data_IF_118010608182
#
_entry.id   IF_118010608182
#
_cell.length_a   1.000
_cell.length_b   1.000
_cell.length_c   1.000
_cell.angle_alpha   90.00
_cell.angle_beta   90.00
_cell.angle_gamma   90.00
#
_symmetry.space_group_name_H-M   'P 1'
#
loop_
_entity.id
_entity.type
_entity.pdbx_description
1 polymer ?
#
# COMPACT_ATOMS: atom_id res chain seq x y z
N UNK A 1 -5.47 -16.91 -9.14
CA UNK A 1 -3.82 -17.47 -8.83
C UNK A 1 -2.92 -16.20 -8.60
N UNK A 2 -3.15 -15.22 -7.57
CA UNK A 2 -2.96 -13.97 -8.26
C UNK A 2 -1.71 -13.73 -7.30
N UNK A 3 -0.12 -15.08 -7.10
CA UNK A 3 0.76 -14.49 -6.35
C UNK A 3 1.78 -13.95 -7.66
N UNK A 4 1.45 -12.67 -7.69
CA UNK A 4 2.15 -11.83 -8.51
C UNK A 4 3.38 -11.29 -7.75
N UNK A 5 4.73 -11.16 -8.18
CA UNK A 5 6.02 -11.23 -7.52
C UNK A 5 6.64 -9.48 -7.42
N UNK A 6 4.95 -8.92 -6.98
CA UNK A 6 4.89 -7.84 -6.60
C UNK A 6 6.05 -7.74 -5.62
N UNK A 7 5.83 -8.43 -4.55
CA UNK A 7 6.17 -8.04 -3.33
C UNK A 7 7.89 -8.24 -2.76
N UNK A 8 8.46 -9.23 -3.19
CA UNK A 8 10.04 -9.49 -3.31
C UNK A 8 10.95 -7.62 -3.86
N UNK A 9 10.01 -7.15 -5.09
CA UNK A 9 10.54 -6.01 -5.47
C UNK A 9 10.34 -4.86 -4.61
N UNK A 10 9.26 -5.16 -4.23
CA UNK A 10 8.98 -3.71 -3.12
C UNK A 10 9.86 -3.71 -1.96
N UNK A 11 10.39 -4.94 -1.74
CA UNK A 11 11.43 -5.79 -0.87
C UNK A 11 12.71 -4.99 -0.96
N UNK A 12 13.20 -5.61 -2.35
CA UNK A 12 14.64 -5.01 -2.59
C UNK A 12 14.62 -3.89 -2.96
N UNK A 13 13.40 -3.00 -3.39
CA UNK A 13 13.45 -1.62 -3.32
C UNK A 13 13.97 -0.92 -1.95
N UNK A 14 12.71 -1.46 -0.95
CA UNK A 14 13.13 -1.33 0.34
C UNK A 14 14.14 -1.32 0.55
N UNK A 15 15.49 -2.38 0.37
CA UNK A 15 16.18 -2.81 0.65
C UNK A 15 17.66 -1.49 -0.23
N UNK A 16 17.43 -1.36 -1.03
CA UNK A 16 18.12 -0.38 -1.75
C UNK A 16 18.34 0.77 -1.49
N UNK A 17 17.19 1.08 -0.74
CA UNK A 17 16.96 2.99 -0.52
C UNK A 17 17.14 2.90 0.94
N UNK A 18 17.84 2.34 1.27
CA UNK A 18 18.79 2.06 2.89
C UNK A 18 19.62 3.38 2.84
N UNK A 19 19.12 4.75 2.60
CA UNK A 19 20.21 5.45 3.17
C UNK A 19 20.38 5.63 5.10
N UNK A 20 21.63 5.90 5.70
CA UNK A 20 22.02 5.30 7.15
C UNK A 20 20.56 6.00 8.12
N UNK A 21 19.95 7.05 7.28
CA UNK A 21 19.46 8.39 8.27
C UNK A 21 17.68 8.01 7.61
N UNK A 22 16.77 7.17 7.32
CA UNK A 22 15.68 6.59 6.65
C UNK A 22 15.16 5.80 7.95
N UNK A 23 14.14 6.64 8.54
CA UNK A 23 13.29 5.78 9.14
C UNK A 23 12.15 5.32 8.21
N UNK A 24 11.97 3.47 8.27
CA UNK A 24 11.10 3.17 7.56
C UNK A 24 9.24 2.59 8.22
N UNK A 25 8.74 3.74 7.68
CA UNK A 25 7.13 3.01 8.15
C UNK A 25 6.74 2.16 7.09
N UNK A 26 7.08 0.85 7.20
CA UNK A 26 6.65 -0.03 6.28
C UNK A 26 4.89 0.13 6.41
N UNK A 27 3.79 0.05 5.43
CA UNK A 27 2.55 -0.39 6.03
C UNK A 27 1.35 0.15 5.27
N UNK A 28 0.29 -0.42 5.14
CA UNK A 28 -0.15 -1.71 5.71
C UNK A 28 -0.19 -3.02 4.93
N UNK A 29 -0.01 -4.18 5.16
CA UNK A 29 -0.62 -5.48 4.22
C UNK A 29 -1.73 -5.74 4.92
N UNK A 30 -2.79 -5.76 4.08
CA UNK A 30 -4.01 -5.41 3.41
C UNK A 30 -4.32 -6.67 2.31
N UNK A 31 -3.90 -8.25 2.43
CA UNK A 31 -4.08 -8.65 1.30
C UNK A 31 -5.00 -9.58 1.34
N UNK A 32 -6.13 -9.36 0.35
CA UNK A 32 -7.60 -10.49 0.43
C UNK A 32 -7.37 -10.76 -1.52
N UNK A 33 -6.79 -12.59 -0.97
CA UNK A 33 -6.96 -13.48 -1.79
C UNK A 33 -7.60 -14.73 -0.99
N UNK A 34 -8.81 -14.75 -1.39
CA UNK A 34 -10.13 -15.96 -0.75
C UNK A 34 -8.88 -16.81 -0.13
N UNK A 35 -7.89 -17.49 -0.48
CA UNK A 35 -6.98 -18.31 -0.32
C UNK A 35 -6.50 -17.69 1.23
N UNK A 36 -7.05 -18.71 2.76
CA UNK A 36 -6.69 -18.37 4.30
C UNK A 36 -4.80 -18.14 4.52
N UNK A 37 -4.04 -19.37 3.70
CA UNK A 37 -2.85 -19.57 3.83
C UNK A 37 -2.26 -18.10 3.08
N UNK A 38 -2.19 -17.24 2.26
CA UNK A 38 -1.22 -16.56 2.04
C UNK A 38 -1.13 -15.04 2.64
N UNK A 39 -1.78 -14.94 3.46
CA UNK A 39 -1.88 -13.81 4.24
C UNK A 39 -0.79 -13.93 5.23
N UNK A 40 -0.74 -14.46 5.93
CA UNK A 40 0.00 -14.42 7.09
C UNK A 40 1.40 -15.03 6.81
N UNK A 41 1.76 -15.49 5.24
CA UNK A 41 3.05 -16.01 5.03
C UNK A 41 3.27 -14.71 4.42
N UNK A 42 2.71 -13.67 3.70
CA UNK A 42 3.35 -12.42 3.52
C UNK A 42 3.85 -11.15 4.93
N UNK A 43 3.05 -11.23 5.50
CA UNK A 43 3.26 -10.05 6.71
C UNK A 43 4.54 -10.90 7.78
N UNK A 44 4.20 -12.33 7.58
CA UNK A 44 5.63 -12.99 8.35
C UNK A 44 7.29 -13.03 7.49
N UNK A 45 6.76 -12.70 6.03
CA UNK A 45 8.06 -12.55 5.31
C UNK A 45 8.24 -11.17 5.55
N UNK A 46 7.52 -10.19 5.49
CA UNK A 46 8.40 -9.28 6.17
C UNK A 46 8.35 -8.50 7.27
N UNK A 47 7.94 -9.07 8.25
CA UNK A 47 8.20 -9.54 9.72
C UNK A 47 9.63 -10.21 9.72
N UNK A 48 9.75 -11.18 9.27
CA UNK A 48 11.51 -11.69 9.54
C UNK A 48 12.17 -11.28 8.55
N UNK A 49 11.86 -10.98 7.28
CA UNK A 49 12.83 -9.61 6.70
C UNK A 49 13.45 -8.47 7.24
N UNK A 50 12.33 -7.80 8.24
CA UNK A 50 12.85 -6.62 8.86
C UNK A 50 13.44 -7.03 10.41
N UNK A 51 13.79 -8.20 10.62
CA UNK A 51 14.52 -9.01 11.89
C UNK A 51 15.98 -9.27 11.36
N UNK A 52 15.95 -10.00 10.68
CA UNK A 52 17.25 -10.63 9.75
C UNK A 52 18.18 -9.37 9.48
N UNK A 53 17.58 -8.28 8.80
CA UNK A 53 18.29 -6.91 8.02
C UNK A 53 18.54 -5.85 9.45
N UNK A 54 18.26 -6.51 11.14
CA UNK A 54 18.30 -5.29 12.13
C UNK A 54 17.59 -4.36 12.56
N UNK A 55 16.51 -3.91 11.51
CA UNK A 55 15.86 -2.59 11.06
C UNK A 55 14.54 -2.07 12.10
N UNK A 56 13.93 -3.42 12.62
CA UNK A 56 13.06 -3.27 13.26
C UNK A 56 12.65 -2.65 14.17
N UNK A 57 13.94 -1.78 15.07
CA UNK A 57 13.92 -0.44 15.86
C UNK A 57 13.33 0.52 14.97
N UNK A 58 13.61 0.86 13.80
CA UNK A 58 13.30 1.81 12.76
C UNK A 58 11.61 1.83 12.19
N UNK A 59 11.33 0.40 12.16
CA UNK A 59 9.78 0.33 11.36
C UNK A 59 8.80 -0.02 12.81
N UNK A 60 8.03 0.64 11.99
CA UNK A 60 6.51 0.46 12.82
C UNK A 60 5.45 -0.13 11.77
N UNK A 61 4.83 -1.32 12.46
CA UNK A 61 3.65 -2.41 11.99
C UNK A 61 2.43 -2.24 12.09
N UNK A 62 1.51 -1.53 11.16
CA UNK A 62 0.18 -1.78 11.46
C UNK A 62 -0.29 -2.63 10.05
N UNK A 63 -0.41 -4.18 10.96
CA UNK A 63 -1.01 -5.21 10.16
C UNK A 63 -2.58 -5.15 10.13
N UNK A 64 -2.97 -5.58 9.19
CA UNK A 64 -5.10 -5.81 8.89
C UNK A 64 -4.67 -7.26 8.20
N UNK A 65 -5.39 -8.24 8.98
CA UNK A 65 -5.29 -9.12 8.54
C UNK A 65 -6.57 -9.85 8.02
N UNK A 66 -6.80 -10.65 6.83
CA UNK A 66 -8.16 -10.80 6.01
C UNK A 66 -9.01 -11.42 7.31
N UNK A 67 -9.00 -11.92 8.32
CA UNK A 67 -10.01 -12.31 9.37
C UNK A 67 -10.30 -11.16 9.49
N UNK A 68 -9.41 -9.63 9.53
CA UNK A 68 -10.25 -8.39 10.44
C UNK A 68 -11.52 -7.93 9.47
N UNK A 69 -12.07 -7.27 10.00
CA UNK A 69 -12.98 -6.08 9.73
C UNK A 69 -12.30 -5.32 9.01
N UNK A 70 -13.26 -5.42 7.35
CA UNK A 70 -13.70 -4.28 6.53
C UNK A 70 -12.92 -3.03 6.63
N UNK A 71 -13.99 -2.64 7.87
CA UNK A 71 -13.85 -1.30 8.10
C UNK A 71 -12.82 -0.75 9.07
N UNK A 72 -11.55 -1.60 9.40
CA UNK A 72 -10.67 -1.68 9.86
C UNK A 72 -9.61 -0.73 8.45
N UNK A 73 -9.62 -2.22 7.27
CA UNK A 73 -8.30 -1.93 6.18
C UNK A 73 -9.15 -0.11 5.78
N UNK A 74 -10.35 0.16 6.20
CA UNK A 74 -10.29 1.55 5.60
C UNK A 74 -9.80 2.83 6.30
N UNK A 75 -9.32 2.72 7.63
CA UNK A 75 -8.58 3.19 8.48
C UNK A 75 -7.28 3.12 8.36
N UNK A 76 -6.60 2.04 8.27
CA UNK A 76 -5.18 1.45 8.67
C UNK A 76 -4.28 2.59 7.69
N UNK A 77 -4.67 2.58 6.25
CA UNK A 77 -3.73 3.79 5.48
C UNK A 77 -3.84 4.53 6.60
N UNK A 78 -4.76 5.43 6.76
CA UNK A 78 -4.77 6.88 7.24
C UNK A 78 -4.19 6.80 8.71
N UNK A 79 -4.30 6.17 9.82
CA UNK A 79 -3.60 6.04 10.51
C UNK A 79 -1.82 5.81 10.25
N UNK A 80 -1.59 5.07 9.58
CA UNK A 80 0.07 4.66 8.94
C UNK A 80 0.65 6.36 8.40
N UNK A 81 -0.54 7.14 7.69
CA UNK A 81 0.00 8.27 6.91
C UNK A 81 0.04 9.64 8.07
N UNK A 82 -0.79 9.42 9.01
CA UNK A 82 -1.05 10.16 9.86
C UNK A 82 0.30 10.03 10.52
N UNK A 83 0.95 8.72 10.76
CA UNK A 83 1.89 8.57 11.91
C UNK A 83 3.38 8.95 11.38
N UNK A 84 3.39 8.61 10.10
CA UNK A 84 4.18 9.02 9.03
C UNK A 84 4.57 10.51 8.90
N UNK A 85 3.33 11.52 9.04
CA UNK A 85 3.40 12.91 8.99
C UNK A 85 3.85 13.06 10.27
N UNK A 86 3.85 12.79 11.55
CA UNK A 86 3.92 13.18 12.74
C UNK A 86 5.32 12.73 12.84
N UNK A 87 5.88 11.54 12.04
CA UNK A 87 7.32 11.43 12.24
C UNK A 87 8.27 11.93 11.15
N UNK A 88 7.94 12.55 10.05
CA UNK A 88 8.34 13.32 8.81
C UNK A 88 8.24 14.91 9.41
N UNK A 89 7.37 15.76 10.06
CA UNK A 89 6.88 16.86 9.82
C UNK A 89 7.52 17.66 11.41
N UNK A 90 7.07 16.35 12.21
CA UNK A 90 7.37 16.90 13.97
C UNK A 90 8.96 16.58 14.24
N UNK A 91 9.41 15.36 13.80
CA UNK A 91 10.05 14.78 14.28
C UNK A 91 11.80 14.95 13.27
N UNK A 92 11.23 15.74 12.18
CA UNK A 92 12.22 16.23 11.10
C UNK A 92 12.83 14.80 10.54
N UNK A 93 11.99 13.87 10.18
CA UNK A 93 12.70 12.13 9.87
C UNK A 93 12.22 12.18 8.27
N UNK A 94 13.19 11.69 7.45
CA UNK A 94 12.69 10.62 6.31
C UNK A 94 11.81 9.34 6.33
N UNK A 95 10.88 9.31 5.95
CA UNK A 95 9.81 8.44 6.36
C UNK A 95 9.36 7.74 5.05
N UNK A 96 9.48 6.39 4.44
CA UNK A 96 8.91 5.59 3.43
C UNK A 96 8.20 5.14 4.08
N UNK A 97 6.61 5.02 3.21
CA UNK A 97 5.28 4.13 3.82
C UNK A 97 5.26 3.44 2.79
N UNK A 98 4.89 2.66 2.67
CA UNK A 98 4.61 1.32 1.56
C UNK A 98 3.27 0.72 2.12
N UNK A 99 2.31 1.09 0.86
CA UNK A 99 0.66 0.79 1.02
C UNK A 99 0.69 -0.14 0.18
N UNK A 100 0.29 -1.51 0.85
CA UNK A 100 -0.55 -3.07 0.52
C UNK A 100 -1.37 -3.68 1.07
N UNK A 101 -1.92 -4.34 0.49
CA UNK A 101 -2.77 -4.28 -1.05
C UNK A 101 -3.72 -2.97 -1.24
N UNK A 102 -3.40 -2.10 -2.22
CA UNK A 102 -4.67 -1.07 -2.12
C UNK A 102 -5.54 -1.11 -3.39
N UNK A 103 -5.88 -2.91 -3.82
CA UNK A 103 -6.67 -3.48 -4.71
C UNK A 103 -7.98 -3.95 -3.40
N UNK A 104 -6.84 -4.67 -2.12
CA UNK A 104 -8.13 -4.79 -1.04
C UNK A 104 -9.07 -3.45 -0.29
N UNK A 105 -8.33 -2.40 -0.52
CA UNK A 105 -8.77 -1.57 0.21
C UNK A 105 -9.77 -0.99 -0.80
N UNK A 106 -9.60 -0.70 -1.95
CA UNK A 106 -10.83 -0.62 -3.17
C UNK A 106 -11.60 -1.51 -3.05
N UNK A 107 -11.68 -2.64 -2.41
CA UNK A 107 -12.66 -3.86 -2.74
C UNK A 107 -13.33 -3.49 -1.25
N UNK A 108 -12.79 -3.30 -0.12
CA UNK A 108 -13.45 -2.67 1.32
C UNK A 108 -14.45 -1.83 1.06
N UNK A 109 -13.68 -0.50 0.64
CA UNK A 109 -14.16 0.82 0.36
C UNK A 109 -15.65 0.48 -0.27
N UNK A 110 -15.64 -0.77 -1.89
CA UNK A 110 -16.75 -1.14 -2.42
C UNK A 110 -17.72 -1.82 -1.48
N UNK A 111 -17.48 -2.68 -0.69
CA UNK A 111 -17.98 -3.23 0.25
C UNK A 111 -19.04 -2.57 0.95
N UNK A 112 -18.28 -1.30 1.52
CA UNK A 112 -19.12 -0.43 2.66
C UNK A 112 -20.18 0.40 1.64
N UNK A 113 -19.49 0.89 0.64
CA UNK A 113 -20.73 1.53 -0.35
C UNK A 113 -21.91 0.73 -0.60
N UNK A 114 -21.35 -0.77 -1.04
CA UNK A 114 -22.88 -1.05 -1.36
C UNK A 114 -23.61 -1.44 0.54
N UNK A 115 -23.20 -1.88 1.27
CA UNK A 115 -23.68 -2.28 2.61
C UNK A 115 -24.58 -0.87 2.23
N UNK A 116 -24.40 0.60 2.21
CA UNK A 116 -25.46 1.75 3.07
C UNK A 116 -25.91 2.16 1.12
N UNK A 117 -26.31 1.05 0.10
CA UNK A 117 -27.03 1.16 -0.64
C UNK A 117 -26.93 2.69 -1.31
N UNK A 118 -25.33 3.11 -1.61
CA UNK A 118 -24.87 4.02 -2.05
C UNK A 118 -25.50 4.06 -3.97
N UNK A 119 -25.36 4.41 -4.98
CA UNK A 119 -25.34 4.77 -6.15
C UNK A 119 -24.15 4.00 -6.80
N UNK A 120 -23.62 2.80 -7.26
CA UNK A 120 -22.90 2.25 -7.89
C UNK A 120 -22.15 3.61 -9.22
N UNK A 121 -20.58 3.69 -8.91
CA UNK A 121 -20.05 3.80 -10.08
C UNK A 121 -19.79 2.32 -11.25
N UNK A 122 -18.61 3.04 -12.04
CA UNK A 122 -17.94 1.98 -12.61
C UNK A 122 -17.76 0.34 -11.97
N UNK A 123 -17.82 -0.41 -12.42
CA UNK A 123 -17.33 -1.81 -12.65
C UNK A 123 -18.67 -1.98 -11.06
N UNK A 124 -19.40 -1.33 -10.10
CA UNK A 124 -19.12 -1.69 -8.72
C UNK A 124 -18.83 -0.74 -7.68
N UNK A 125 -17.45 0.13 -8.18
CA UNK A 125 -17.00 0.83 -7.02
C UNK A 125 -17.73 2.34 -7.15
N UNK A 126 -17.64 2.83 -5.65
CA UNK A 126 -18.03 3.79 -5.79
C UNK A 126 -17.56 5.14 -6.27
N UNK A 127 -18.66 6.11 -6.51
CA UNK A 127 -18.41 7.43 -7.41
C UNK A 127 -17.44 8.23 -7.06
N UNK A 128 -17.31 8.40 -5.45
CA UNK A 128 -16.50 9.07 -4.90
C UNK A 128 -15.04 8.48 -5.12
N UNK A 129 -14.69 7.10 -5.18
CA UNK A 129 -13.43 6.12 -5.49
C UNK A 129 -12.33 7.40 -5.69
N UNK A 130 -12.08 7.81 -6.53
CA UNK A 130 -11.08 9.16 -7.03
C UNK A 130 -10.53 10.00 -5.74
N UNK A 131 -11.85 10.39 -5.13
CA UNK A 131 -11.38 11.73 -4.43
C UNK A 131 -11.13 10.68 -3.18
N UNK A 132 -11.14 9.64 -2.59
CA UNK A 132 -10.86 8.94 -1.54
C UNK A 132 -9.42 8.44 -1.71
N UNK A 133 -9.20 7.70 -3.01
CA UNK A 133 -7.77 7.61 -3.17
C UNK A 133 -6.85 8.60 -2.68
N UNK A 134 -7.23 9.84 -3.58
CA UNK A 134 -6.68 11.37 -3.27
C UNK A 134 -6.27 11.28 -2.19
N UNK A 135 -7.64 11.79 -0.87
CA UNK A 135 -7.08 12.08 0.31
C UNK A 135 -5.93 11.12 0.94
N UNK A 136 -5.38 9.77 0.07
CA UNK A 136 -4.23 8.89 0.94
C UNK A 136 -2.87 9.14 0.24
N UNK A 137 -3.10 9.61 -1.52
CA UNK A 137 -2.15 9.45 -2.12
C UNK A 137 -1.41 10.86 -2.26
N UNK A 138 -2.06 11.80 -2.25
CA UNK A 138 -1.64 13.11 -2.09
C UNK A 138 -0.82 13.57 -0.53
N UNK A 139 -0.63 12.89 0.37
CA UNK A 139 -0.08 13.32 1.54
C UNK A 139 1.48 12.96 1.41
N UNK A 140 2.08 12.72 0.40
CA UNK A 140 3.55 12.75 0.11
C UNK A 140 4.51 13.74 -0.09
N UNK A 141 5.31 13.71 0.16
CA UNK A 141 6.17 15.23 0.03
C UNK A 141 7.13 15.71 1.00
N UNK A 142 7.54 16.92 0.36
CA UNK A 142 8.06 17.81 1.91
C UNK A 142 7.83 19.07 1.63
N UNK A 143 7.58 19.62 2.57
CA UNK A 143 7.36 20.96 3.07
C UNK A 143 8.59 21.86 2.91
N UNK A 144 8.22 23.11 2.78
CA UNK A 144 9.53 24.32 2.87
C UNK A 144 9.50 24.82 4.44
N UNK A 145 10.87 24.71 4.62
CA UNK A 145 11.30 24.86 6.19
C UNK A 145 11.09 23.65 7.13
N UNK A 146 10.77 22.53 6.06
CA UNK A 146 11.04 21.13 6.99
C UNK A 146 11.66 20.46 6.23
N UNK A 147 12.77 19.77 7.63
CA UNK A 147 14.12 18.80 6.63
C UNK A 147 13.22 17.51 6.13
N UNK A 148 12.09 16.82 6.98
CA UNK A 148 11.58 15.55 7.03
C UNK A 148 11.01 15.58 5.44
N UNK A 149 10.68 14.27 5.02
CA UNK A 149 10.21 13.88 3.53
C UNK A 149 8.99 12.66 3.76
N UNK A 150 8.12 12.36 3.25
CA UNK A 150 6.90 11.22 3.17
C UNK A 150 7.22 10.92 1.53
N UNK A 151 7.47 9.61 1.49
CA UNK A 151 7.85 8.88 0.29
C UNK A 151 6.89 7.74 0.21
N UNK A 152 5.74 7.99 -0.80
CA UNK A 152 4.77 6.87 -0.62
C UNK A 152 4.78 5.72 -1.87
N UNK A 153 5.00 4.57 -1.23
CA UNK A 153 5.08 3.50 -2.84
C UNK A 153 3.34 2.40 -2.65
N UNK A 154 2.76 2.99 -2.72
CA UNK A 154 1.17 1.88 -3.06
C UNK A 154 1.76 0.99 -4.01
N UNK A 155 0.72 -0.42 -3.94
CA UNK A 155 1.03 -1.25 -4.37
C UNK A 155 -0.42 -2.16 -4.44
N UNK A 156 -0.92 -2.29 -5.80
CA UNK A 156 -2.13 -2.70 -6.51
C UNK A 156 -2.06 -3.90 -6.95
N UNK A 157 -3.42 -4.70 -6.53
CA UNK A 157 -3.12 -6.04 -7.95
C UNK A 157 -4.02 -5.70 -8.64
N UNK A 158 -3.57 -5.92 -10.04
CA UNK A 158 -4.47 -5.72 -10.58
C UNK A 158 -5.11 -6.91 -11.18
N UNK A 159 -7.08 -6.45 -11.08
CA UNK A 159 -7.71 -7.82 -11.11
C UNK A 159 -7.56 -8.46 -12.92
N UNK A 160 -7.30 -9.93 -13.09
CA UNK A 160 -6.86 -10.41 -14.86
C UNK A 160 -6.08 -9.44 -15.27
N UNK A 161 -5.23 -8.96 -14.58
CA UNK A 161 -4.34 -8.16 -15.17
C UNK A 161 -4.17 -7.00 -16.35
N UNK A 162 -5.89 -6.26 -16.18
CA UNK A 162 -6.63 -5.29 -16.74
C UNK A 162 -5.91 -4.21 -16.11
N UNK A 163 -5.40 -3.25 -17.09
CA UNK A 163 -4.83 -1.61 -16.85
C UNK A 163 -5.82 -1.00 -17.04
N UNK A 164 -7.12 -1.69 -17.59
CA UNK A 164 -7.99 -0.25 -17.36
C UNK A 164 -9.36 -0.76 -16.47
N UNK A 165 -8.69 -1.76 -15.64
CA UNK A 165 -9.29 -2.09 -13.90
C UNK A 165 -9.60 -0.21 -13.37
N UNK A 166 -11.04 0.43 -12.63
CA UNK A 166 -10.80 1.72 -12.07
C UNK A 166 -10.00 1.05 -11.31
N UNK A 167 -9.39 0.48 -10.43
CA UNK A 167 -8.22 0.92 -9.36
C UNK A 167 -7.03 1.48 -9.71
N UNK A 168 -6.31 0.66 -10.98
CA UNK A 168 -4.85 1.10 -11.73
C UNK A 168 -5.12 2.75 -12.73
N UNK A 169 -6.60 2.74 -13.05
CA UNK A 169 -6.97 3.65 -13.90
C UNK A 169 -6.95 5.20 -13.18
N UNK A 170 -7.84 5.00 -12.04
CA UNK A 170 -7.69 5.84 -11.07
C UNK A 170 -6.32 6.33 -10.08
N UNK A 171 -5.70 5.16 -10.02
CA UNK A 171 -4.50 5.31 -9.59
C UNK A 171 -3.12 5.90 -10.27
N UNK A 172 -3.73 6.00 -11.44
CA UNK A 172 -2.29 6.43 -12.43
C UNK A 172 -2.47 8.09 -12.58
N UNK A 173 -3.80 7.96 -12.60
CA UNK A 173 -4.70 9.81 -12.50
C UNK A 173 -4.11 10.57 -11.39
N UNK A 174 -3.78 9.78 -10.24
CA UNK A 174 -3.06 10.57 -8.68
C UNK A 174 -1.86 10.53 -8.39
N UNK A 175 -1.08 8.87 -9.26
CA UNK A 175 0.52 8.80 -8.72
C UNK A 175 1.20 9.42 -9.62
N UNK A 176 2.23 9.35 -9.50
CA UNK A 176 3.34 10.43 -10.69
C UNK A 176 4.16 9.60 -11.63
N UNK A 177 3.67 8.41 -11.92
CA UNK A 177 4.00 7.56 -12.67
C UNK A 177 3.55 5.88 -11.47
N UNK A 178 3.81 5.18 -12.54
CA UNK A 178 3.50 3.35 -11.92
C UNK A 178 5.01 2.66 -12.74
N UNK A 179 5.10 1.52 -11.58
CA UNK A 179 6.00 0.63 -11.91
C UNK A 179 4.98 -0.74 -12.28
N UNK A 180 5.48 -1.32 -13.85
CA UNK A 180 4.49 -2.42 -13.98
C UNK A 180 5.49 -3.58 -13.91
N UNK A 181 4.80 -4.36 -13.24
CA UNK A 181 5.56 -5.78 -13.39
C UNK A 181 4.92 -6.91 -13.87
N UNK A 182 5.38 -6.69 -15.03
CA UNK A 182 5.02 -7.68 -16.08
C UNK A 182 4.64 -9.48 -15.89
N UNK A 183 4.12 -10.18 -15.64
CA UNK A 183 4.12 -11.50 -15.31
C UNK A 183 4.34 -12.64 -16.69
N UNK A 184 5.24 -11.67 -17.96
CA UNK A 184 5.56 -12.43 -18.75
C UNK A 184 7.04 -12.68 -18.85
N UNK A 185 7.58 -11.60 -18.15
CA UNK A 185 9.41 -11.34 -17.97
C UNK A 185 9.48 -12.52 -16.62
N UNK A 186 8.02 -12.84 -15.45
CA UNK A 186 8.86 -13.11 -14.41
C UNK A 186 8.20 -14.71 -14.95
N UNK A 187 7.55 -15.01 -15.61
CA UNK A 187 7.65 -16.33 -16.53
C UNK A 187 9.03 -16.91 -16.92
N UNK A 188 9.53 -16.16 -17.62
CA UNK A 188 10.92 -16.20 -18.25
C UNK A 188 11.95 -15.85 -17.31
N UNK A 189 11.59 -16.34 -15.83
CA UNK A 189 12.69 -16.15 -15.05
C UNK A 189 13.48 -15.02 -14.97
N UNK A 190 13.09 -13.48 -15.08
CA UNK A 190 13.84 -12.39 -15.24
C UNK A 190 13.15 -11.17 -14.63
#
# INVERSE_FOLDING_TARGET
AAAAPHLPTALSACRQQLRPQTQKLSLPVSDVSPSLQVNMETARFFKSDFEENGSMDNVCLFLNLANDPTIERIITPRLALTSAEYLAYQCEKHVLVILTDMSSYAEALREVSAAREEVPGRRGFPGYMYTDLATIYERAGRVEGRNGSITQIPILTMPNDDITHPIPDLTGYITEGQVYVDRQLHNRQV
#
